data_IF_579583671311
#
_entry.id   IF_579583671311
#
_cell.length_a   1.000
_cell.length_b   1.000
_cell.length_c   1.000
_cell.angle_alpha   90.00
_cell.angle_beta   90.00
_cell.angle_gamma   90.00
#
_symmetry.space_group_name_H-M   'P 1'
#
loop_
_entity.id
_entity.type
_entity.pdbx_description
1 polymer ?
#
# COMPACT_ATOMS: atom_id res chain seq x y z
N UNK A 1 10.45 -13.81 -0.67
CA UNK A 1 11.62 -12.44 -0.40
C UNK A 1 11.59 -11.56 0.37
N UNK A 2 11.86 -10.91 1.65
CA UNK A 2 11.50 -9.98 1.65
C UNK A 2 12.49 -8.65 0.92
N UNK A 3 11.62 -7.81 0.14
CA UNK A 3 12.20 -6.71 -0.62
C UNK A 3 12.54 -5.78 -0.29
N UNK A 4 13.38 -5.06 -0.51
CA UNK A 4 13.13 -3.67 0.25
C UNK A 4 13.13 -2.76 -0.52
N UNK A 5 12.43 -1.53 -0.01
CA UNK A 5 12.38 -0.54 -1.01
C UNK A 5 13.41 -0.04 -1.98
N UNK A 6 14.77 -0.15 -1.09
CA UNK A 6 15.63 0.39 -2.23
C UNK A 6 16.23 -0.18 -2.96
N UNK A 7 15.89 -1.16 -3.22
CA UNK A 7 15.87 -2.49 -4.16
C UNK A 7 15.00 -2.40 -5.45
N UNK A 8 14.05 -1.60 -5.27
CA UNK A 8 13.22 -1.18 -6.76
C UNK A 8 13.89 -0.11 -7.45
N UNK A 9 13.59 -0.43 -8.70
CA UNK A 9 13.46 0.41 -9.74
C UNK A 9 13.47 1.80 -10.16
N UNK A 10 12.06 1.97 -9.94
CA UNK A 10 11.69 2.86 -9.41
C UNK A 10 11.87 4.31 -8.51
N UNK A 11 13.20 4.94 -8.64
CA UNK A 11 13.82 5.66 -8.04
C UNK A 11 12.91 6.79 -7.23
N UNK A 12 11.44 7.32 -7.84
CA UNK A 12 10.28 8.06 -7.02
C UNK A 12 9.83 7.06 -6.26
N UNK A 13 9.69 5.65 -5.82
CA UNK A 13 9.09 5.02 -4.91
C UNK A 13 10.58 5.10 -3.64
N UNK A 14 11.99 4.51 -4.40
CA UNK A 14 12.88 4.70 -3.35
C UNK A 14 12.97 5.52 -2.43
N UNK A 15 12.49 6.45 -2.61
CA UNK A 15 12.59 8.35 -1.78
C UNK A 15 11.28 8.30 -1.15
N UNK A 16 10.22 7.80 -1.23
CA UNK A 16 9.06 7.80 -0.97
C UNK A 16 8.91 7.53 0.77
N UNK A 17 8.05 8.21 1.29
CA UNK A 17 7.86 7.87 2.78
C UNK A 17 6.29 7.43 2.87
N UNK A 18 6.55 5.75 2.75
CA UNK A 18 5.26 5.19 3.14
C UNK A 18 4.83 5.09 4.39
N UNK A 19 3.30 5.23 4.38
CA UNK A 19 2.53 5.09 5.72
C UNK A 19 3.16 6.37 6.38
N UNK A 20 3.61 7.76 6.34
CA UNK A 20 4.30 8.49 7.11
C UNK A 20 3.46 9.27 7.66
N UNK A 21 1.98 9.27 7.77
CA UNK A 21 0.86 10.15 8.43
C UNK A 21 1.14 8.84 9.97
N UNK A 22 0.32 7.42 9.33
CA UNK A 22 0.47 6.31 10.34
C UNK A 22 1.96 6.05 11.13
N UNK A 23 2.96 6.73 10.23
CA UNK A 23 3.97 6.34 11.57
C UNK A 23 4.27 7.35 12.45
N UNK A 24 3.47 9.12 12.11
CA UNK A 24 3.24 10.13 12.71
C UNK A 24 2.68 9.88 14.05
N UNK A 25 1.46 8.79 13.70
CA UNK A 25 0.58 8.23 15.49
C UNK A 25 0.78 7.83 16.22
N UNK A 26 0.73 7.74 17.63
CA UNK A 26 1.36 6.79 18.25
C UNK A 26 -0.17 5.78 18.42
N UNK A 27 -1.36 6.11 17.86
CA UNK A 27 -2.15 5.00 17.78
C UNK A 27 -1.89 3.85 16.94
N UNK A 28 -1.42 4.17 15.84
CA UNK A 28 -0.60 3.30 15.08
C UNK A 28 0.59 2.51 15.71
N UNK A 29 0.45 1.13 15.89
CA UNK A 29 1.81 0.60 16.25
C UNK A 29 3.13 -0.03 15.16
N UNK A 30 4.29 0.64 15.51
CA UNK A 30 5.26 0.86 14.25
C UNK A 30 5.17 -0.07 13.59
N UNK A 31 5.37 -1.79 14.31
CA UNK A 31 5.29 -3.10 13.84
C UNK A 31 4.13 -3.38 12.76
N UNK A 32 3.18 -2.92 13.00
CA UNK A 32 1.79 -3.01 12.19
C UNK A 32 1.93 -2.37 10.80
N UNK A 33 2.39 -1.00 11.31
CA UNK A 33 2.52 -0.15 9.92
C UNK A 33 3.89 -0.69 9.20
N UNK A 34 4.39 -1.22 9.96
CA UNK A 34 5.52 -1.84 9.29
C UNK A 34 5.03 -3.05 8.10
N UNK A 35 4.20 -3.71 8.38
CA UNK A 35 3.76 -4.83 7.63
C UNK A 35 3.01 -4.29 6.72
N UNK A 36 2.28 -3.17 6.95
CA UNK A 36 1.71 -2.23 5.60
C UNK A 36 2.37 -2.26 4.81
N UNK A 37 3.42 -0.98 5.20
CA UNK A 37 4.69 -0.43 4.40
C UNK A 37 4.77 -1.93 3.46
N UNK A 38 5.13 -3.00 4.26
CA UNK A 38 5.92 -4.29 3.50
C UNK A 38 4.46 -4.53 2.50
N UNK A 39 3.46 -4.46 2.79
CA UNK A 39 2.89 -4.73 1.58
C UNK A 39 2.98 -3.85 0.41
N UNK A 40 2.94 -2.73 0.38
CA UNK A 40 3.07 -1.74 -0.72
C UNK A 40 3.89 -1.63 -1.06
N UNK A 41 5.05 -2.36 -0.71
CA UNK A 41 6.73 -2.44 -1.52
C UNK A 41 6.90 -3.67 -2.01
N UNK A 42 5.83 -4.53 -1.68
CA UNK A 42 5.46 -5.96 -2.40
C UNK A 42 4.30 -5.76 -4.12
N UNK A 43 4.09 -4.76 -3.66
CA UNK A 43 2.97 -3.78 -4.61
C UNK A 43 3.91 -3.53 -5.51
N UNK A 44 4.70 -2.97 -5.42
CA UNK A 44 5.76 -1.71 -6.29
C UNK A 44 6.57 -2.92 -6.95
N UNK A 45 6.87 -3.96 -6.42
CA UNK A 45 8.00 -5.04 -6.96
C UNK A 45 7.33 -5.97 -8.29
N UNK A 46 5.97 -6.28 -7.56
CA UNK A 46 5.17 -7.02 -8.53
C UNK A 46 4.65 -6.46 -9.43
N UNK A 47 3.97 -4.32 -9.79
CA UNK A 47 4.18 -4.03 -10.37
C UNK A 47 5.58 -3.95 -11.65
N UNK A 48 6.95 -3.84 -11.18
CA UNK A 48 7.95 -3.64 -11.68
C UNK A 48 8.59 -5.25 -12.67
N UNK A 49 7.95 -6.02 -11.97
CA UNK A 49 8.22 -7.89 -12.56
C UNK A 49 7.28 -7.64 -13.28
N UNK A 50 5.91 -7.57 -13.20
CA UNK A 50 4.95 -7.80 -14.28
C UNK A 50 4.62 -6.99 -15.47
N UNK A 51 4.98 -5.72 -15.19
CA UNK A 51 4.94 -4.43 -16.31
C UNK A 51 3.43 -4.34 -16.89
N UNK A 52 2.23 -4.12 -15.89
CA UNK A 52 1.09 -4.17 -16.55
C UNK A 52 1.18 -3.04 -17.47
N UNK A 53 -0.02 -3.31 -18.36
CA UNK A 53 -0.36 -3.03 -19.56
C UNK A 53 -1.60 -1.47 -19.53
N UNK A 54 -2.42 -1.88 -18.82
CA UNK A 54 -3.21 -1.02 -18.49
C UNK A 54 -3.98 -1.33 -16.99
N UNK A 55 -5.20 -0.46 -16.83
CA UNK A 55 -5.58 -0.32 -15.79
C UNK A 55 -6.36 -1.84 -15.24
N UNK A 56 -6.68 -2.29 -15.89
CA UNK A 56 -7.13 -4.16 -15.01
C UNK A 56 -6.23 -5.05 -14.63
N UNK A 57 -4.91 -4.65 -15.63
CA UNK A 57 -4.01 -5.44 -14.90
C UNK A 57 -3.30 -5.14 -13.61
N UNK A 58 -3.40 -3.31 -13.61
CA UNK A 58 -3.15 -2.95 -12.28
C UNK A 58 -3.87 -3.08 -11.11
N UNK A 59 -5.07 -3.31 -11.55
CA UNK A 59 -6.10 -3.52 -10.25
C UNK A 59 -5.90 -4.93 -9.64
N UNK A 60 -5.52 -5.88 -10.34
CA UNK A 60 -5.65 -7.23 -10.11
C UNK A 60 -4.20 -7.27 -8.88
N UNK A 61 -3.27 -6.43 -9.28
CA UNK A 61 -1.98 -6.24 -8.38
C UNK A 61 -2.64 -5.46 -7.19
N UNK A 62 -2.89 -4.26 -7.29
CA UNK A 62 -3.43 -3.59 -5.87
C UNK A 62 -4.69 -4.55 -5.28
N UNK A 63 -5.69 -4.80 -6.23
CA UNK A 63 -6.33 -5.77 -5.07
C UNK A 63 -6.01 -6.36 -4.31
N UNK A 64 -4.91 -7.57 -5.13
CA UNK A 64 -4.22 -8.64 -3.96
C UNK A 64 -3.41 -7.49 -2.95
N UNK A 65 -3.06 -6.44 -3.54
CA UNK A 65 -2.32 -5.89 -2.29
C UNK A 65 -3.54 -5.28 -1.07
N UNK A 66 -5.01 -4.98 -1.44
CA UNK A 66 -5.83 -4.10 -0.75
C UNK A 66 -5.97 -5.13 0.14
N UNK A 67 -6.48 -6.83 -0.20
CA UNK A 67 -6.96 -7.95 0.13
C UNK A 67 -5.69 -8.37 2.07
N UNK A 68 -4.38 -7.75 1.43
CA UNK A 68 -3.41 -7.85 2.20
C UNK A 68 -4.43 -7.39 3.53
N UNK A 69 -4.29 -5.95 3.04
CA UNK A 69 -4.50 -4.77 4.32
C UNK A 69 -6.14 -5.53 5.21
N UNK A 70 -7.20 -5.52 4.40
CA UNK A 70 -8.04 -6.66 4.91
C UNK A 70 -7.54 -7.42 6.06
N UNK A 71 -6.92 -8.30 5.49
CA UNK A 71 -6.31 -9.05 6.60
C UNK A 71 -5.70 -8.92 7.79
N UNK A 72 -5.37 -7.60 7.22
CA UNK A 72 -4.01 -7.12 8.89
C UNK A 72 -4.99 -6.19 9.65
N UNK A 73 -6.51 -5.74 9.51
CA UNK A 73 -7.16 -5.43 10.43
C UNK A 73 -7.55 -6.24 11.31
N UNK A 74 -7.12 -7.65 11.03
CA UNK A 74 -7.59 -8.45 12.45
C UNK A 74 -6.44 -8.26 13.70
N UNK A 75 -5.02 -7.93 12.76
CA UNK A 75 -3.86 -7.06 13.98
C UNK A 75 -4.08 -6.44 14.60
N UNK A 76 -4.23 -5.44 13.89
CA UNK A 76 -4.75 -3.71 14.55
C UNK A 76 -5.80 -3.65 15.59
N UNK A 77 -7.01 -4.86 15.40
CA UNK A 77 -7.74 -4.65 16.33
C UNK A 77 -6.92 -5.11 17.60
N UNK A 78 -6.72 -6.62 17.23
CA UNK A 78 -5.83 -6.94 18.72
C UNK A 78 -4.86 -6.45 19.17
N UNK A 79 -4.53 -5.39 18.76
CA UNK A 79 -3.02 -4.49 19.31
C UNK A 79 -4.38 -2.84 20.29
N UNK A 80 -5.31 -2.79 20.02
CA UNK A 80 -6.18 -1.79 20.57
C UNK A 80 -5.96 -0.20 19.32
N UNK A 81 -5.98 -0.78 18.28
CA UNK A 81 -5.63 0.18 16.88
C UNK A 81 -6.83 -0.51 15.91
N UNK A 82 -6.79 0.24 15.15
CA UNK A 82 -8.06 -0.13 13.87
C UNK A 82 -7.38 0.74 12.68
N UNK A 83 -7.70 0.24 11.30
CA UNK A 83 -7.59 1.43 10.01
C UNK A 83 -8.66 2.11 9.79
N UNK A 84 -8.66 2.95 11.04
CA UNK A 84 -9.77 3.81 11.07
C UNK A 84 -9.58 5.05 9.62
N UNK A 85 -10.22 6.05 9.92
CA UNK A 85 -10.59 6.96 8.21
C UNK A 85 -8.98 7.25 8.12
N UNK A 86 -8.23 8.00 9.09
CA UNK A 86 -6.73 8.69 8.67
C UNK A 86 -5.66 7.55 8.19
N UNK A 87 -6.05 6.14 8.53
CA UNK A 87 -5.16 5.22 8.24
C UNK A 87 -5.58 5.04 6.53
N UNK A 88 -6.89 4.52 6.38
CA UNK A 88 -7.89 4.54 5.07
C UNK A 88 -7.17 5.93 4.50
N UNK A 89 -7.57 7.13 4.78
CA UNK A 89 -6.93 8.38 3.86
C UNK A 89 -5.00 7.83 3.47
N UNK A 90 -4.17 7.87 4.39
CA UNK A 90 -3.14 7.42 4.39
C UNK A 90 -2.86 6.31 3.29
N UNK A 91 -3.13 5.09 3.69
CA UNK A 91 -3.10 3.89 2.41
C UNK A 91 -3.77 4.15 1.04
N UNK A 92 -5.02 5.11 1.23
CA UNK A 92 -5.70 5.26 -0.41
C UNK A 92 -4.34 6.41 -1.11
N UNK A 93 -3.91 7.20 -0.73
CA UNK A 93 -3.09 8.57 -1.29
C UNK A 93 -1.70 7.78 -1.38
N UNK A 94 -1.06 6.44 -0.81
CA UNK A 94 0.31 6.00 -1.30
C UNK A 94 -0.25 4.67 -2.51
N UNK A 95 -1.44 4.21 -2.58
CA UNK A 95 -1.76 3.60 -3.76
C UNK A 95 -1.97 4.34 -5.12
N UNK A 96 -2.56 5.65 -4.81
CA UNK A 96 -2.57 6.85 -6.16
C UNK A 96 -1.10 7.01 -6.73
N UNK A 97 0.16 7.54 -5.31
CA UNK A 97 1.08 7.86 -5.79
C UNK A 97 2.15 6.88 -5.99
N UNK A 98 1.81 5.20 -5.68
CA UNK A 98 2.00 4.00 -6.73
C UNK A 98 1.96 3.87 -8.00
N UNK A 99 0.40 3.91 -8.32
CA UNK A 99 -0.04 4.07 -9.42
C UNK A 99 0.41 4.98 -10.34
N UNK A 100 0.83 6.31 -9.97
CA UNK A 100 1.45 7.68 -11.12
C UNK A 100 2.57 7.34 -10.96
N UNK A 101 3.44 7.22 -10.21
CA UNK A 101 4.95 6.93 -10.02
C UNK A 101 5.33 5.64 -10.98
N UNK A 102 4.30 4.53 -11.58
CA UNK A 102 4.39 3.28 -12.49
C UNK A 102 3.38 4.54 -14.25
N UNK A 103 3.47 5.11 -14.01
CA UNK A 103 2.96 5.93 -15.14
C UNK A 103 1.24 5.72 -15.57
N UNK A 104 0.37 4.87 -14.63
CA UNK A 104 -0.63 5.43 -14.50
C UNK A 104 -1.68 6.26 -13.86
N UNK A 105 -2.81 6.80 -14.63
CA UNK A 105 -3.87 7.61 -14.01
C UNK A 105 -5.31 6.85 -13.87
N UNK A 106 -5.21 6.31 -12.17
CA UNK A 106 -5.56 5.63 -12.10
C UNK A 106 -7.05 6.39 -10.97
N UNK A 107 -8.45 5.51 -10.74
CA UNK A 107 -9.06 6.09 -9.84
C UNK A 107 -8.70 5.39 -8.32
N UNK A 108 -8.42 6.51 -7.32
CA UNK A 108 -7.85 5.97 -6.19
C UNK A 108 -8.88 4.96 -5.68
N UNK A 109 -10.15 5.11 -5.90
CA UNK A 109 -11.61 4.19 -5.32
C UNK A 109 -11.30 2.82 -5.90
N UNK A 110 -10.90 3.31 -7.27
CA UNK A 110 -10.48 1.41 -7.74
C UNK A 110 -9.24 1.18 -7.68
N UNK A 111 -8.48 1.61 -7.48
CA UNK A 111 -7.11 0.66 -6.77
C UNK A 111 -6.91 0.26 -5.26
N UNK A 112 -8.39 0.89 -4.52
CA UNK A 112 -8.50 0.07 -3.10
C UNK A 112 -10.05 -0.57 -3.47
N UNK A 113 -10.41 -0.88 -4.19
CA UNK A 113 -12.05 -1.34 -4.89
C UNK A 113 -12.42 -2.65 -4.16
N UNK A 114 -11.19 -3.34 -3.41
CA UNK A 114 -11.89 -4.31 -2.63
C UNK A 114 -11.82 -4.35 -0.85
N UNK A 115 -11.38 -3.15 -0.35
CA UNK A 115 -11.11 -2.59 0.79
C UNK A 115 -12.44 -3.41 1.50
N UNK A 116 -12.32 -4.04 2.82
CA UNK A 116 -13.01 -3.63 3.61
C UNK A 116 -13.50 -3.20 5.04
N UNK A 117 -12.08 -2.04 5.30
CA UNK A 117 -11.88 -1.00 6.28
C UNK A 117 -12.86 -0.15 6.43
#
# INVERSE_FOLDING_TARGET
MNIKQEELKNNQIRSYSFLEEMYADPYFPDFLVDKGKAILIELCAQIEQQQPKDLDALYELSHAATDKFNELQEEFDENDSEIETAARDCIGMDFDFIARSYGFDADMEELIGTRDW
#
